data_IF_109221962785
#
_entry.id   IF_109221962785
#
_cell.length_a   1.000
_cell.length_b   1.000
_cell.length_c   1.000
_cell.angle_alpha   90.00
_cell.angle_beta   90.00
_cell.angle_gamma   90.00
#
_symmetry.space_group_name_H-M   'P 1'
#
loop_
_entity.id
_entity.type
_entity.pdbx_description
1 polymer ?
#
# COMPACT_ATOMS: atom_id res chain seq x y z
N UNK A 1 -12.21 29.70 50.92
CA UNK A 1 -12.10 28.79 49.72
C UNK A 1 -11.28 27.98 48.68
N UNK A 2 -9.92 28.42 49.67
CA UNK A 2 -8.38 28.22 49.28
C UNK A 2 -7.92 27.10 49.37
N UNK A 3 -8.35 26.15 50.78
CA UNK A 3 -8.14 25.08 50.72
C UNK A 3 -8.37 24.09 50.19
N UNK A 4 -9.19 23.76 49.57
CA UNK A 4 -10.43 22.89 48.75
C UNK A 4 -9.50 23.00 47.65
N UNK A 5 -9.25 23.92 47.04
CA UNK A 5 -8.43 24.31 45.85
C UNK A 5 -7.19 23.69 45.60
N UNK A 6 -6.45 23.82 46.74
CA UNK A 6 -4.88 22.94 46.49
C UNK A 6 -4.83 21.49 46.76
N UNK A 7 -6.04 20.78 47.45
CA UNK A 7 -5.92 19.50 47.85
C UNK A 7 -6.59 18.93 46.46
N UNK A 8 -7.48 19.96 45.52
CA UNK A 8 -7.73 19.59 44.29
C UNK A 8 -6.56 19.49 43.05
N UNK A 9 -5.64 20.23 43.22
CA UNK A 9 -4.43 20.25 42.59
C UNK A 9 -3.37 19.34 42.64
N UNK A 10 -2.80 18.70 44.20
CA UNK A 10 -2.48 17.75 44.58
C UNK A 10 -3.19 16.35 43.91
N UNK A 11 -4.47 16.50 44.13
CA UNK A 11 -5.07 14.81 43.55
C UNK A 11 -5.05 14.66 42.21
N UNK A 12 -4.71 15.83 41.38
CA UNK A 12 -4.57 15.39 39.59
C UNK A 12 -3.18 15.36 39.42
N UNK A 13 -1.95 15.76 40.50
CA UNK A 13 -0.92 15.58 40.18
C UNK A 13 -0.29 14.00 40.72
N UNK A 14 -1.44 13.22 41.16
CA UNK A 14 -0.56 11.68 41.54
C UNK A 14 -1.24 10.70 40.60
N UNK A 15 -2.15 11.39 39.48
CA UNK A 15 -2.82 10.59 39.08
C UNK A 15 -1.95 10.30 37.05
N UNK A 16 -1.05 11.37 37.40
CA UNK A 16 -0.72 11.41 35.90
C UNK A 16 0.88 10.90 36.24
N UNK A 17 0.94 9.63 36.98
CA UNK A 17 2.06 8.67 38.19
C UNK A 17 2.21 8.07 36.71
N UNK A 18 2.76 7.95 35.43
CA UNK A 18 3.80 6.75 35.06
C UNK A 18 2.97 5.51 34.19
N UNK A 19 2.35 5.93 33.14
CA UNK A 19 1.98 4.97 32.42
C UNK A 19 3.06 4.75 31.53
N UNK A 20 4.02 4.63 31.98
CA UNK A 20 5.35 4.13 31.14
C UNK A 20 4.67 2.89 30.21
N UNK A 21 4.74 2.71 28.99
CA UNK A 21 4.33 2.20 27.81
C UNK A 21 5.71 1.67 27.76
N UNK A 22 6.45 0.50 28.27
CA UNK A 22 6.70 -0.48 27.91
C UNK A 22 6.76 -1.14 26.42
N UNK A 23 7.02 0.02 25.62
CA UNK A 23 7.52 -0.41 24.08
C UNK A 23 8.15 -1.64 24.52
N UNK A 24 7.56 -2.60 24.51
CA UNK A 24 8.41 -3.42 24.16
C UNK A 24 8.80 -4.10 23.04
N UNK A 25 9.98 -3.05 22.82
CA UNK A 25 10.50 -3.50 21.31
C UNK A 25 10.58 -4.77 20.64
N UNK A 26 9.69 -5.12 19.98
CA UNK A 26 9.52 -6.38 19.64
C UNK A 26 11.26 -6.60 18.74
N UNK A 27 12.15 -7.87 19.66
CA UNK A 27 13.06 -7.90 19.32
C UNK A 27 13.18 -8.58 17.37
N UNK A 28 13.43 -7.65 16.79
CA UNK A 28 13.84 -7.88 15.37
C UNK A 28 14.72 -9.12 16.02
N UNK A 29 13.95 -10.20 14.86
CA UNK A 29 15.09 -11.46 14.95
C UNK A 29 15.26 -10.72 13.80
N UNK A 30 17.19 -10.76 13.55
CA UNK A 30 17.94 -10.48 12.47
C UNK A 30 17.60 -11.87 11.52
N UNK A 31 16.60 -11.92 10.62
CA UNK A 31 16.60 -13.18 9.60
C UNK A 31 17.53 -13.23 8.88
N UNK A 32 18.87 -13.67 9.07
CA UNK A 32 19.96 -13.71 7.91
C UNK A 32 19.64 -14.93 6.92
N UNK A 33 19.60 -14.00 5.43
CA UNK A 33 19.26 -14.36 4.55
C UNK A 33 20.51 -14.06 3.03
N UNK A 34 20.89 -15.43 2.52
CA UNK A 34 21.83 -14.98 1.28
C UNK A 34 21.38 -13.74 0.54
N UNK A 35 22.29 -12.92 -0.23
CA UNK A 35 21.73 -12.75 -1.00
C UNK A 35 21.25 -12.93 -2.18
N UNK A 36 21.42 -14.17 -2.87
CA UNK A 36 20.98 -15.09 -3.75
C UNK A 36 19.60 -15.39 -3.64
N UNK A 37 18.96 -15.73 -2.67
CA UNK A 37 17.90 -16.10 -1.94
C UNK A 37 16.80 -14.60 -1.85
N UNK A 38 17.58 -13.81 -1.76
CA UNK A 38 16.97 -12.45 -1.62
C UNK A 38 16.91 -12.01 -3.05
N UNK A 39 17.24 -11.93 -3.77
CA UNK A 39 17.28 -11.76 -4.95
C UNK A 39 16.58 -12.41 -6.01
N UNK A 40 16.30 -13.76 -5.37
CA UNK A 40 15.08 -14.89 -6.13
C UNK A 40 13.90 -14.54 -5.62
N UNK A 41 13.50 -14.26 -4.61
CA UNK A 41 12.28 -13.03 -3.58
C UNK A 41 11.98 -12.06 -4.38
N UNK A 42 12.85 -11.15 -4.13
CA UNK A 42 11.90 -10.08 -4.79
C UNK A 42 11.84 -10.33 -6.59
N UNK A 43 12.48 -11.11 -7.15
CA UNK A 43 12.16 -10.98 -8.82
C UNK A 43 10.69 -12.17 -8.58
N UNK A 44 10.74 -13.15 -7.54
CA UNK A 44 9.17 -14.15 -7.45
C UNK A 44 7.97 -12.91 -7.18
N UNK A 45 8.54 -11.99 -6.36
CA UNK A 45 7.61 -11.24 -6.22
C UNK A 45 6.96 -10.36 -6.98
N UNK A 46 7.37 -9.81 -7.99
CA UNK A 46 7.24 -9.14 -9.23
C UNK A 46 6.61 -9.69 -10.49
N UNK A 47 7.25 -11.30 -10.49
CA UNK A 47 6.44 -11.89 -11.39
C UNK A 47 5.05 -12.45 -11.01
N UNK A 48 5.17 -12.52 -9.49
CA UNK A 48 3.64 -13.22 -8.70
C UNK A 48 2.87 -12.38 -9.05
N UNK A 49 2.90 -10.64 -9.00
CA UNK A 49 1.89 -9.96 -8.82
C UNK A 49 1.51 -9.65 -10.06
N UNK A 50 2.30 -9.53 -11.28
CA UNK A 50 2.16 -9.51 -12.90
C UNK A 50 1.28 -10.63 -13.06
N UNK A 51 1.49 -12.34 -12.70
CA UNK A 51 0.24 -13.28 -12.99
C UNK A 51 -0.93 -12.98 -12.38
N UNK A 52 -0.89 -12.50 -11.34
CA UNK A 52 -2.01 -12.37 -10.37
C UNK A 52 -2.74 -11.21 -10.93
N UNK A 53 -2.38 -9.82 -11.13
CA UNK A 53 -3.25 -9.03 -12.29
C UNK A 53 -3.63 -9.79 -13.66
N UNK A 54 -3.13 -10.12 -14.62
CA UNK A 54 -3.54 -11.11 -15.28
C UNK A 54 -4.12 -11.91 -15.21
N UNK A 55 -3.97 -12.93 -14.08
CA UNK A 55 -4.91 -14.14 -13.49
C UNK A 55 -6.24 -13.53 -13.20
N UNK A 56 -6.46 -11.86 -12.32
CA UNK A 56 -7.53 -12.07 -11.98
C UNK A 56 -8.50 -10.93 -12.76
N UNK A 57 -7.55 -10.43 -13.93
CA UNK A 57 -8.15 -9.53 -14.77
C UNK A 57 -9.85 -9.94 -15.40
N UNK A 58 -10.11 -10.82 -16.08
CA UNK A 58 -11.14 -11.53 -16.24
C UNK A 58 -12.02 -12.04 -15.24
N UNK A 59 -11.92 -12.07 -14.48
CA UNK A 59 -12.92 -11.60 -13.37
C UNK A 59 -13.31 -10.75 -12.57
N UNK A 60 -12.31 -9.51 -12.47
CA UNK A 60 -12.43 -8.25 -11.75
C UNK A 60 -14.10 -7.72 -12.23
N UNK A 61 -14.75 -7.59 -11.25
CA UNK A 61 -16.26 -7.06 -11.05
C UNK A 61 -16.88 -7.99 -11.60
N UNK A 62 -16.84 -9.43 -11.46
CA UNK A 62 -18.06 -9.93 -11.96
C UNK A 62 -18.55 -11.10 -11.19
N UNK A 63 -18.23 -11.44 -10.27
CA UNK A 63 -18.80 -12.02 -8.72
C UNK A 63 -18.90 -11.25 -7.47
N UNK A 64 -19.20 -9.72 -7.81
CA UNK A 64 -19.48 -9.12 -6.60
C UNK A 64 -20.65 -9.42 -5.75
N UNK A 65 -20.26 -9.85 -4.25
CA UNK A 65 -21.19 -10.14 -3.58
C UNK A 65 -21.40 -11.68 -3.30
N UNK A 66 -20.63 -12.55 -3.60
CA UNK A 66 -20.38 -14.28 -3.88
C UNK A 66 -18.98 -14.37 -4.52
N UNK A 67 -18.77 -15.67 -3.88
CA UNK A 67 -17.66 -16.38 -4.09
C UNK A 67 -17.61 -16.60 -6.02
N UNK A 68 -16.56 -16.73 -6.61
CA UNK A 68 -16.02 -17.08 -8.07
C UNK A 68 -16.14 -19.12 -7.46
N UNK A 69 -17.45 -19.39 -8.45
CA UNK A 69 -17.63 -20.96 -8.70
C UNK A 69 -16.90 -21.75 -8.77
N UNK A 70 -16.73 -23.21 -8.91
CA UNK A 70 -15.47 -23.96 -9.17
C UNK A 70 -15.64 -23.76 -10.71
N UNK A 71 -16.92 -24.26 -11.45
CA UNK A 71 -17.21 -24.57 -12.64
C UNK A 71 -16.38 -23.22 -13.74
N UNK A 72 -16.56 -22.11 -12.81
CA UNK A 72 -15.53 -21.20 -14.14
C UNK A 72 -13.96 -21.15 -14.09
N UNK A 73 -13.75 -21.59 -15.74
CA UNK A 73 -12.62 -21.77 -16.12
C UNK A 73 -11.91 -19.90 -16.75
N UNK A 74 -10.58 -19.95 -15.89
CA UNK A 74 -9.71 -18.78 -16.23
C UNK A 74 -9.03 -18.97 -17.11
N UNK A 75 -9.40 -18.22 -18.20
CA UNK A 75 -8.33 -18.88 -19.58
C UNK A 75 -7.27 -18.30 -19.00
N UNK A 76 -5.86 -19.31 -19.78
CA UNK A 76 -4.51 -19.31 -19.06
C UNK A 76 -4.03 -20.24 -20.16
N UNK A 77 -2.93 -19.30 -21.27
CA UNK A 77 -1.86 -20.04 -22.51
C UNK A 77 -0.83 -19.55 -22.38
N UNK A 78 0.41 -20.55 -23.18
CA UNK A 78 1.32 -19.73 -23.13
C UNK A 78 1.05 -17.99 -24.21
N UNK A 79 1.86 -17.10 -23.58
CA UNK A 79 1.59 -15.98 -24.09
C UNK A 79 0.21 -14.65 -23.45
N UNK A 80 -0.38 -15.55 -22.81
CA UNK A 80 -1.14 -14.91 -22.20
C UNK A 80 -1.19 -13.49 -21.62
N UNK A 81 0.05 -13.94 -20.53
CA UNK A 81 0.35 -12.27 -20.10
C UNK A 81 0.78 -11.45 -21.03
N UNK A 82 2.24 -12.15 -21.85
CA UNK A 82 2.40 -10.92 -22.90
C UNK A 82 1.23 -9.96 -23.40
N UNK A 83 0.47 -10.65 -24.30
CA UNK A 83 -0.76 -10.82 -25.19
C UNK A 83 -1.49 -9.43 -23.72
N UNK A 84 -1.87 -9.68 -23.21
CA UNK A 84 -2.13 -8.96 -21.93
C UNK A 84 -2.13 -7.56 -21.60
N UNK A 85 -0.43 -7.50 -21.27
CA UNK A 85 0.23 -6.56 -21.36
C UNK A 85 0.59 -5.32 -22.32
N UNK A 86 0.61 -6.46 -23.56
CA UNK A 86 0.64 -5.60 -24.64
C UNK A 86 -0.87 -4.68 -25.40
N UNK A 87 -1.92 -5.75 -25.18
CA UNK A 87 -3.51 -5.27 -25.63
C UNK A 87 -4.12 -4.45 -24.61
N UNK A 88 -4.14 -4.82 -23.31
CA UNK A 88 -4.42 -3.92 -22.32
C UNK A 88 -3.79 -3.70 -21.21
N UNK A 89 -2.72 -2.46 -21.65
CA UNK A 89 -1.67 -2.49 -20.48
C UNK A 89 -2.11 -1.75 -19.30
N UNK A 90 -3.10 -1.18 -19.65
CA UNK A 90 -4.31 -0.84 -18.54
C UNK A 90 -4.13 -1.29 -17.25
N UNK A 91 -4.69 -2.65 -17.63
CA UNK A 91 -4.76 -3.43 -16.51
C UNK A 91 -3.88 -3.83 -15.52
N UNK A 92 -2.32 -3.54 -15.64
CA UNK A 92 -1.26 -3.37 -15.09
C UNK A 92 -1.19 -2.06 -14.01
N UNK A 93 -2.26 -1.58 -13.68
CA UNK A 93 -1.62 0.05 -12.83
C UNK A 93 -1.74 -0.50 -11.63
N UNK A 94 -1.59 -1.60 -10.71
CA UNK A 94 -1.20 -2.35 -9.70
C UNK A 94 0.49 -1.71 -9.54
N UNK A 95 1.04 -2.75 -11.18
CA UNK A 95 2.42 -3.00 -11.46
C UNK A 95 2.87 -1.03 -11.12
N UNK A 96 1.91 -0.32 -12.07
CA UNK A 96 2.68 1.10 -12.42
C UNK A 96 2.90 2.02 -11.54
N UNK A 97 1.53 1.90 -9.94
CA UNK A 97 1.52 2.29 -9.05
C UNK A 97 2.89 1.74 -7.79
N UNK A 98 3.27 0.67 -7.70
CA UNK A 98 4.22 0.19 -7.26
C UNK A 98 5.92 0.67 -7.62
N UNK A 99 5.82 0.78 -9.13
CA UNK A 99 6.98 1.47 -9.65
C UNK A 99 7.13 2.44 -9.27
N UNK A 100 6.22 3.68 -9.50
CA UNK A 100 5.94 5.13 -9.09
C UNK A 100 6.85 5.04 -8.22
N UNK A 101 6.45 4.35 -6.51
CA UNK A 101 6.67 4.18 -5.23
C UNK A 101 8.70 3.68 -5.41
N UNK A 102 8.58 2.52 -6.00
CA UNK A 102 9.94 2.80 -5.78
C UNK A 102 10.86 3.51 -6.67
N UNK A 103 10.29 4.56 -7.39
CA UNK A 103 11.11 5.22 -7.94
C UNK A 103 11.07 6.67 -6.88
N UNK A 104 10.38 6.75 -6.50
CA UNK A 104 10.37 8.14 -4.67
C UNK A 104 10.99 7.19 -3.99
N UNK A 105 11.04 6.11 -3.76
CA UNK A 105 12.24 5.60 -2.09
C UNK A 105 13.51 5.95 -3.27
N UNK A 106 13.49 5.16 -4.51
CA UNK A 106 14.88 5.71 -4.82
C UNK A 106 15.60 6.90 -4.81
N UNK A 107 14.99 8.15 -5.31
CA UNK A 107 15.07 9.20 -5.21
C UNK A 107 15.05 10.10 -3.76
N UNK A 108 14.59 10.08 -3.09
CA UNK A 108 14.33 10.30 -1.77
C UNK A 108 14.34 9.36 -0.51
N UNK A 109 15.19 8.14 -0.78
CA UNK A 109 15.47 7.31 0.06
C UNK A 109 14.18 6.65 1.08
N UNK A 110 14.11 5.61 2.52
CA UNK A 110 13.20 5.49 2.67
C UNK A 110 12.43 6.16 3.78
N UNK A 111 12.60 7.13 4.31
CA UNK A 111 12.26 8.54 5.02
C UNK A 111 11.38 9.57 4.05
N UNK A 112 11.12 9.08 2.77
CA UNK A 112 10.56 9.72 1.79
C UNK A 112 9.07 10.54 2.05
N UNK A 113 9.17 11.54 2.34
CA UNK A 113 7.65 12.61 3.08
C UNK A 113 6.47 12.00 2.24
N UNK A 114 5.32 11.93 2.77
CA UNK A 114 4.29 11.34 2.03
C UNK A 114 3.53 12.13 0.43
N UNK A 115 3.92 13.09 0.65
CA UNK A 115 3.52 14.21 -0.48
C UNK A 115 4.40 14.16 -1.70
N UNK A 116 5.88 13.30 -1.23
CA UNK A 116 6.55 12.91 -2.82
C UNK A 116 5.62 11.49 -3.28
N UNK A 117 5.13 10.98 -2.64
CA UNK A 117 4.52 9.91 -3.34
C UNK A 117 2.98 10.14 -3.79
N UNK A 118 2.26 10.77 -2.90
CA UNK A 118 1.17 11.54 -3.73
C UNK A 118 1.31 12.24 -4.71
N UNK A 119 2.08 12.83 -4.50
CA UNK A 119 2.69 13.74 -5.86
C UNK A 119 3.29 12.96 -7.47
N UNK A 120 4.04 11.75 -7.03
CA UNK A 120 4.27 11.09 -8.26
C UNK A 120 2.92 10.32 -8.45
N UNK A 121 2.29 9.93 -7.49
CA UNK A 121 1.04 8.79 -8.33
C UNK A 121 -0.03 9.80 -8.30
N UNK A 122 -0.33 11.37 -8.53
CA UNK A 122 -1.51 12.25 -8.91
C UNK A 122 -1.03 12.42 -10.09
N UNK A 123 -0.06 12.75 -10.95
CA UNK A 123 0.84 13.10 -12.07
C UNK A 123 1.24 11.89 -12.90
N UNK A 124 0.87 10.78 -12.54
CA UNK A 124 1.47 9.83 -12.82
C UNK A 124 0.54 9.90 -14.19
N UNK A 125 1.26 8.79 -15.41
CA UNK A 125 0.47 9.20 -16.99
C UNK A 125 -0.18 7.34 -16.83
N UNK A 126 -0.41 6.89 -16.32
CA UNK A 126 -0.94 5.51 -16.40
C UNK A 126 -2.04 5.43 -15.96
N UNK A 127 -3.28 5.05 -16.44
CA UNK A 127 -4.91 5.06 -15.87
C UNK A 127 -4.93 4.11 -14.85
N UNK A 128 -5.63 4.89 -13.94
CA UNK A 128 -6.40 4.30 -12.87
C UNK A 128 -7.04 3.73 -12.88
N UNK A 129 -7.70 2.69 -11.89
CA UNK A 129 -9.32 1.90 -11.42
C UNK A 129 -10.12 2.50 -10.07
N UNK A 130 -11.08 2.95 -10.83
CA UNK A 130 -12.15 3.44 -9.43
C UNK A 130 -11.33 4.32 -8.34
N UNK A 131 -11.12 3.68 -7.59
CA UNK A 131 -10.56 4.42 -5.48
C UNK A 131 -9.59 5.00 -6.01
N UNK A 132 -8.03 4.21 -6.83
CA UNK A 132 -7.30 5.09 -7.63
C UNK A 132 -7.14 6.32 -8.29
N UNK A 133 -8.49 6.18 -9.10
CA UNK A 133 -8.60 7.56 -9.61
C UNK A 133 -9.15 8.72 -9.03
N UNK A 134 -10.58 8.27 -8.04
CA UNK A 134 -10.79 9.01 -7.37
C UNK A 134 -9.90 10.09 -6.32
N UNK A 135 -8.53 8.92 -5.40
CA UNK A 135 -7.91 9.26 -4.88
C UNK A 135 -6.52 10.79 -5.53
N UNK A 136 -6.13 10.29 -6.51
CA UNK A 136 -5.79 10.86 -7.66
C UNK A 136 -6.78 12.34 -8.13
N UNK A 137 -7.62 12.59 -8.37
CA UNK A 137 -8.70 13.43 -8.56
C UNK A 137 -8.50 14.29 -7.10
N UNK A 138 -8.57 13.86 -5.75
CA UNK A 138 -8.82 14.41 -4.52
C UNK A 138 -7.69 15.15 -4.34
N UNK A 139 -6.30 14.71 -4.74
CA UNK A 139 -4.77 14.88 -4.40
C UNK A 139 -4.70 16.28 -5.51
N UNK A 140 -5.43 15.88 -6.72
CA UNK A 140 -5.40 17.55 -7.70
C UNK A 140 -6.34 18.24 -7.19
N UNK A 141 -7.12 18.07 -6.80
CA UNK A 141 -8.08 18.85 -6.26
C UNK A 141 -7.62 19.81 -4.47
N UNK A 142 -6.85 19.71 -4.02
CA UNK A 142 -5.97 19.94 -3.19
C UNK A 142 -6.23 19.30 -1.80
N UNK A 143 -6.86 17.97 -1.64
CA UNK A 143 -7.07 17.36 -0.59
C UNK A 143 -5.97 16.80 -0.58
N UNK A 144 -4.95 16.64 0.93
CA UNK A 144 -3.73 15.86 0.13
C UNK A 144 -4.05 14.44 1.06
N UNK A 145 -2.71 13.58 0.40
CA UNK A 145 -2.46 12.50 1.35
C UNK A 145 -2.35 12.71 3.13
N UNK A 146 -2.95 11.60 4.25
CA UNK A 146 -3.52 10.16 3.69
C UNK A 146 -5.45 10.11 3.67
N UNK A 147 -5.79 12.21 3.35
CA UNK A 147 -7.12 12.12 3.30
C UNK A 147 -7.71 12.40 2.26
N UNK A 148 -6.84 12.22 1.15
CA UNK A 148 -7.28 11.89 -0.48
C UNK A 148 -7.75 10.38 -0.46
N UNK A 149 -7.72 9.39 0.20
CA UNK A 149 -8.20 8.09 -0.72
C UNK A 149 -9.71 7.69 -0.37
#
# INVERSE_FOLDING_TARGET
MTKNLIALCFLILIFTGAASTVINAQRTSSYLISEKVLRDKIRGGWAGQTIGVTFGGPTEFRYNGTFIQDNQVINWYDGYLKKTMTENPGLYDDIYMDLTFVEVLERAGLEAPVDSFANAFAHAGYKLWHANQAARYNVLNGIPAPASG
#
